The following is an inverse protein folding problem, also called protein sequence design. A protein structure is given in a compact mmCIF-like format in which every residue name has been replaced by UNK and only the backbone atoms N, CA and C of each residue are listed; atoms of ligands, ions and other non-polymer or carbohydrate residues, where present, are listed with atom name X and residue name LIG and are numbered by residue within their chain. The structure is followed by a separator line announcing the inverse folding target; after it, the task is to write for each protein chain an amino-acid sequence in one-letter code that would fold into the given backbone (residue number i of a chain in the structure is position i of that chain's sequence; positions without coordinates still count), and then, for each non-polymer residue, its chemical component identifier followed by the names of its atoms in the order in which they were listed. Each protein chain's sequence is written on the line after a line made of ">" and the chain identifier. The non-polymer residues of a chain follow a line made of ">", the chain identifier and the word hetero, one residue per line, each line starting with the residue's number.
data_IF_891612120107
#
_entry.id   IF_891612120107
#
_cell.length_a   1.000
_cell.length_b   1.000
_cell.length_c   1.000
_cell.angle_alpha   90.00
_cell.angle_beta   90.00
_cell.angle_gamma   90.00
#
_symmetry.space_group_name_H-M   'P 1'
#
loop_
_entity.id
_entity.type
_entity.pdbx_description
1 polymer ?
#
# COMPACT_ATOMS: atom_id res chain seq x y z
N UNK A 1 -39.68 43.76 2.42
CA UNK A 1 -38.63 43.01 1.12
C UNK A 1 -38.00 42.64 1.12
N UNK A 2 -37.55 40.97 2.13
CA UNK A 2 -36.67 40.86 2.53
C UNK A 2 -36.25 39.69 2.16
N UNK A 3 -35.15 39.02 1.20
CA UNK A 3 -35.58 38.08 0.65
C UNK A 3 -35.12 36.39 1.68
N UNK A 4 -36.21 35.89 1.41
CA UNK A 4 -35.86 34.51 1.61
C UNK A 4 -35.18 33.73 0.62
N UNK A 5 -33.83 33.48 1.38
CA UNK A 5 -32.51 33.25 0.84
C UNK A 5 -32.74 31.54 1.06
N UNK A 6 -33.36 30.64 0.26
CA UNK A 6 -33.93 29.30 -0.23
C UNK A 6 -32.42 28.71 0.05
N UNK A 7 -32.12 27.76 0.71
CA UNK A 7 -30.93 27.02 1.19
C UNK A 7 -31.58 25.97 0.35
N UNK A 8 -30.79 25.58 -1.00
CA UNK A 8 -31.16 24.58 -1.80
C UNK A 8 -30.85 22.87 -1.05
N UNK A 9 -32.29 22.29 -0.69
CA UNK A 9 -31.75 20.82 -0.28
C UNK A 9 -30.90 19.74 -0.87
N UNK A 10 -30.01 19.70 -0.09
CA UNK A 10 -28.73 18.53 -0.62
C UNK A 10 -29.92 18.17 -1.84
N UNK A 11 -28.99 17.70 -3.43
CA UNK A 11 -29.15 16.62 -3.80
C UNK A 11 -28.71 15.39 -3.35
N UNK A 12 -29.71 14.75 -2.72
CA UNK A 12 -29.87 13.41 -2.31
C UNK A 12 -29.51 12.55 -3.26
N UNK A 13 -28.24 11.90 -4.16
CA UNK A 13 -27.30 11.22 -4.67
C UNK A 13 -27.69 10.10 -4.39
N UNK A 14 -28.79 9.69 -5.00
CA UNK A 14 -29.03 8.21 -4.95
C UNK A 14 -27.81 6.84 -5.32
N UNK A 15 -26.98 6.89 -3.78
CA UNK A 15 -25.69 5.85 -4.14
C UNK A 15 -26.31 4.73 -3.86
N UNK A 16 -26.40 3.63 -4.03
CA UNK A 16 -26.40 2.52 -4.08
C UNK A 16 -25.39 2.18 -2.91
N UNK A 17 -26.81 1.82 -1.82
CA UNK A 17 -25.67 1.12 -1.07
C UNK A 17 -25.45 -0.39 -1.46
N UNK A 18 -23.74 0.06 -0.52
CA UNK A 18 -23.38 -1.85 -0.91
C UNK A 18 -23.04 -2.79 0.37
N UNK A 19 -23.62 -3.87 0.63
CA UNK A 19 -23.42 -4.27 1.84
C UNK A 19 -22.31 -5.40 1.88
N UNK A 20 -22.18 -5.85 2.91
CA UNK A 20 -21.09 -6.67 3.51
C UNK A 20 -21.76 -7.92 2.88
N UNK A 21 -20.80 -9.16 2.22
CA UNK A 21 -21.80 -10.34 1.83
C UNK A 21 -22.14 -10.00 0.21
N UNK A 22 -22.38 -9.12 -0.15
CA UNK A 22 -22.93 -8.63 -1.72
C UNK A 22 -22.09 -9.57 -2.86
N UNK A 23 -23.21 -9.73 -3.72
CA UNK A 23 -21.81 -10.97 -4.89
C UNK A 23 -21.55 -9.66 -5.72
N UNK A 24 -20.29 -10.02 -6.10
CA UNK A 24 -19.73 -9.38 -7.53
C UNK A 24 -19.78 -10.10 -8.80
N UNK A 25 -19.88 -9.81 -9.43
CA UNK A 25 -20.05 -9.95 -11.59
C UNK A 25 -19.63 -9.49 -12.53
N UNK A 26 -18.78 -10.01 -13.13
CA UNK A 26 -17.94 -9.40 -14.29
C UNK A 26 -19.55 -9.11 -15.37
N UNK A 27 -18.73 -8.45 -16.10
CA UNK A 27 -19.85 -7.98 -17.44
C UNK A 27 -20.77 -8.91 -18.56
N UNK A 28 -20.20 -10.41 -18.41
CA UNK A 28 -20.64 -11.39 -18.84
C UNK A 28 -21.74 -12.40 -17.50
N UNK A 29 -21.57 -11.51 -16.60
CA UNK A 29 -22.41 -11.95 -15.27
C UNK A 29 -22.12 -13.34 -14.90
N UNK A 30 -20.82 -13.60 -15.08
CA UNK A 30 -20.30 -14.65 -13.76
C UNK A 30 -19.88 -13.77 -12.45
N UNK A 31 -19.89 -14.82 -11.48
CA UNK A 31 -19.29 -14.26 -9.82
C UNK A 31 -18.13 -14.30 -9.62
N UNK A 32 -17.80 -13.38 -9.73
CA UNK A 32 -16.33 -13.27 -8.96
C UNK A 32 -16.36 -13.42 -7.49
N UNK A 33 -17.10 -13.00 -6.65
CA UNK A 33 -16.67 -13.17 -5.40
C UNK A 33 -17.79 -12.22 -4.59
N UNK A 34 -17.28 -12.14 -2.97
CA UNK A 34 -18.55 -11.64 -2.61
C UNK A 34 -17.66 -10.57 -1.56
N UNK A 35 -18.23 -8.82 -1.02
CA UNK A 35 -17.52 -7.75 -0.22
C UNK A 35 -17.32 -8.32 1.06
N UNK A 36 -15.90 -8.40 1.82
CA UNK A 36 -15.59 -8.45 3.14
C UNK A 36 -15.53 -7.32 3.79
N UNK A 37 -15.34 -6.27 3.35
CA UNK A 37 -15.11 -5.38 4.23
C UNK A 37 -15.25 -3.90 3.47
N UNK A 38 -14.88 -3.08 4.37
CA UNK A 38 -15.19 -1.83 3.34
C UNK A 38 -14.07 -0.54 4.39
N UNK A 39 -13.43 0.51 3.59
CA UNK A 39 -12.55 1.80 4.55
C UNK A 39 -12.54 2.86 3.81
N UNK A 40 -12.53 3.66 3.94
CA UNK A 40 -12.17 5.37 3.84
C UNK A 40 -12.09 5.25 1.92
N UNK A 41 -10.72 4.25 1.32
CA UNK A 41 -11.09 4.40 -0.06
C UNK A 41 -11.62 3.25 -1.14
N UNK A 42 -12.94 2.70 -0.33
CA UNK A 42 -13.48 1.75 -1.01
C UNK A 42 -13.93 0.53 -0.28
N UNK A 43 -13.99 -0.80 -0.81
CA UNK A 43 -14.40 -2.11 -0.38
C UNK A 43 -13.57 -3.70 -1.05
N UNK A 44 -13.26 -4.06 -0.32
CA UNK A 44 -12.78 -5.69 -0.50
C UNK A 44 -13.38 -6.58 -0.83
N UNK A 45 -13.27 -7.55 -1.47
CA UNK A 45 -13.72 -8.27 -2.37
C UNK A 45 -12.97 -10.07 -1.94
N UNK A 46 -13.69 -11.18 -1.26
CA UNK A 46 -13.24 -12.21 -1.34
C UNK A 46 -13.12 -12.98 -2.83
N UNK A 47 -12.42 -13.19 -3.28
CA UNK A 47 -12.47 -13.99 -4.65
C UNK A 47 -12.79 -15.45 -4.21
N UNK A 48 -13.78 -16.07 -5.39
CA UNK A 48 -13.61 -17.32 -5.58
C UNK A 48 -12.91 -18.58 -5.72
N UNK A 49 -12.72 -19.74 -5.70
CA UNK A 49 -11.78 -20.26 -6.00
C UNK A 49 -11.55 -20.67 -7.28
N UNK A 50 -10.66 -20.55 -8.68
CA UNK A 50 -10.06 -20.45 -9.91
C UNK A 50 -10.40 -18.98 -10.48
N UNK A 51 -10.70 -17.78 -9.61
CA UNK A 51 -9.96 -16.37 -10.00
C UNK A 51 -9.02 -15.93 -9.05
N UNK A 52 -8.03 -15.63 -10.15
CA UNK A 52 -7.11 -14.70 -9.59
C UNK A 52 -6.92 -12.96 -9.91
N UNK A 53 -7.17 -12.72 -8.64
CA UNK A 53 -7.02 -11.09 -8.92
C UNK A 53 -5.64 -10.87 -9.71
N UNK A 54 -5.24 -9.82 -10.74
CA UNK A 54 -4.32 -9.65 -10.95
C UNK A 54 -3.70 -9.05 -9.52
N UNK A 55 -2.87 -9.60 -9.15
CA UNK A 55 -2.18 -9.41 -7.54
C UNK A 55 -2.42 -7.54 -7.28
N UNK A 56 -2.77 -7.72 -5.67
CA UNK A 56 -3.06 -6.34 -5.51
C UNK A 56 -1.59 -5.89 -5.19
N UNK A 57 -0.47 -6.62 -5.86
CA UNK A 57 1.11 -6.06 -6.00
C UNK A 57 0.98 -4.65 -7.43
N UNK A 58 -0.16 -4.81 -8.48
CA UNK A 58 -0.24 -4.10 -8.99
C UNK A 58 -1.15 -3.29 -9.21
N UNK A 59 -2.04 -3.28 -8.23
CA UNK A 59 -3.19 -1.90 -8.05
C UNK A 59 -1.88 -1.13 -7.03
N UNK A 60 -1.51 -1.81 -6.15
CA UNK A 60 -0.19 -1.08 -5.18
C UNK A 60 1.04 -0.41 -5.83
N UNK A 61 0.93 -0.81 -7.24
CA UNK A 61 1.69 0.13 -8.11
C UNK A 61 1.52 1.77 -7.72
N UNK A 62 1.51 2.41 -6.75
CA UNK A 62 1.13 3.43 -6.16
C UNK A 62 1.83 3.34 -5.05
N UNK A 63 2.81 2.17 -4.08
CA UNK A 63 3.59 2.32 -3.56
C UNK A 63 5.05 2.62 -3.86
N UNK A 64 5.37 3.88 -4.42
CA UNK A 64 6.33 4.52 -3.91
C UNK A 64 6.60 4.76 -2.57
N UNK A 65 5.77 4.03 -1.87
CA UNK A 65 5.76 4.37 0.04
C UNK A 65 6.56 2.85 0.42
N UNK A 66 7.80 3.26 0.65
CA UNK A 66 8.39 2.31 1.87
C UNK A 66 8.84 1.08 1.15
N UNK A 67 9.85 1.49 0.12
CA UNK A 67 11.29 0.57 -0.35
C UNK A 67 11.87 1.73 0.50
N UNK A 68 11.92 1.85 1.92
CA UNK A 68 13.66 1.82 2.57
C UNK A 68 14.68 0.68 2.23
N UNK A 69 15.37 0.82 1.07
CA UNK A 69 16.26 -0.16 0.92
C UNK A 69 17.24 -0.04 2.00
N UNK A 70 16.78 -1.28 2.47
CA UNK A 70 17.79 -1.41 4.26
C UNK A 70 19.18 -1.17 3.39
N UNK A 71 20.25 -0.18 4.48
CA UNK A 71 21.32 -0.12 3.97
C UNK A 71 21.83 -0.38 5.24
N UNK A 72 23.51 -0.58 5.14
CA UNK A 72 24.06 -0.72 6.33
C UNK A 72 25.05 0.72 6.01
N UNK A 73 25.50 1.19 7.33
CA UNK A 73 26.52 2.40 7.83
C UNK A 73 27.41 2.12 8.68
N UNK A 74 28.66 2.73 8.37
CA UNK A 74 30.10 2.76 9.44
C UNK A 74 29.61 2.90 10.62
N UNK A 75 29.73 2.98 11.64
CA UNK A 75 29.66 3.71 12.65
C UNK A 75 31.27 4.78 12.70
N UNK A 76 31.99 4.61 12.22
CA UNK A 76 33.48 4.97 12.32
C UNK A 76 33.58 6.01 11.34
N UNK A 77 33.95 5.83 10.12
CA UNK A 77 33.73 6.54 9.03
C UNK A 77 32.60 7.48 8.34
N UNK A 78 31.30 6.22 8.17
CA UNK A 78 30.06 6.82 7.87
C UNK A 78 29.68 6.32 6.64
N UNK A 79 30.76 5.17 6.07
CA UNK A 79 30.71 4.86 4.89
C UNK A 79 29.13 4.13 5.01
N UNK A 80 28.31 4.17 3.39
CA UNK A 80 27.14 3.26 3.56
C UNK A 80 27.29 2.58 2.01
N UNK A 81 26.17 1.44 1.76
CA UNK A 81 26.00 0.74 1.20
C UNK A 81 24.63 -0.30 1.31
N UNK A 82 24.01 -0.85 0.08
CA UNK A 82 23.12 -1.63 -0.01
C UNK A 82 23.27 -3.25 0.75
N UNK A 83 22.28 -3.59 1.46
CA UNK A 83 22.00 -4.21 2.20
C UNK A 83 21.31 -6.09 1.16
N UNK A 84 21.19 -5.79 0.32
CA UNK A 84 21.07 -6.94 -0.87
C UNK A 84 21.86 -8.11 -0.68
N UNK A 85 23.11 -8.01 -0.87
CA UNK A 85 24.31 -8.70 -0.73
C UNK A 85 24.43 -9.16 0.61
N UNK A 86 23.83 -8.35 1.50
CA UNK A 86 23.97 -8.36 3.05
C UNK A 86 24.87 -7.59 3.97
N UNK A 87 25.35 -7.81 4.67
CA UNK A 87 26.39 -7.29 5.29
C UNK A 87 28.02 -7.52 5.07
N UNK A 88 28.94 -6.76 4.98
CA UNK A 88 30.44 -7.50 4.51
C UNK A 88 30.84 -7.52 6.41
N UNK A 89 31.98 -8.34 6.01
CA UNK A 89 32.58 -8.64 7.45
C UNK A 89 33.49 -7.39 7.47
N UNK A 90 33.93 -6.47 6.88
CA UNK A 90 34.45 -5.66 7.15
C UNK A 90 34.09 -3.82 6.28
N UNK A 91 34.48 -2.96 6.74
CA UNK A 91 34.08 -1.78 5.83
C UNK A 91 35.26 -1.92 4.87
N UNK A 92 34.40 -1.38 3.51
CA UNK A 92 35.82 -1.03 2.33
C UNK A 92 36.07 -0.08 2.51
N UNK A 93 35.86 1.00 3.31
CA UNK A 93 36.74 2.23 3.35
C UNK A 93 37.50 2.47 4.70
N UNK A 94 37.23 1.82 5.92
CA UNK A 94 38.30 2.40 7.02
C UNK A 94 38.28 0.72 7.37
N UNK A 95 38.50 -0.22 6.84
CA UNK A 95 38.95 -2.11 7.46
C UNK A 95 38.24 -2.16 8.75
N UNK A 96 36.91 -1.09 9.34
CA UNK A 96 36.54 -1.65 10.47
C UNK A 96 35.74 -3.15 10.71
N UNK A 97 36.02 -3.91 11.54
CA UNK A 97 35.01 -5.23 12.10
C UNK A 97 33.66 -4.89 11.24
N UNK A 98 32.97 -6.02 11.22
CA UNK A 98 31.07 -5.93 10.95
C UNK A 98 30.49 -5.56 11.81
N UNK A 99 31.55 -5.39 13.10
CA UNK A 99 30.50 -4.76 14.59
C UNK A 99 30.71 -3.32 14.64
N UNK A 100 31.25 -2.95 13.86
CA UNK A 100 31.29 -1.51 13.48
C UNK A 100 30.44 -0.75 12.49
N UNK A 101 29.56 -1.57 11.84
CA UNK A 101 28.45 -1.56 10.92
C UNK A 101 26.99 -1.92 11.22
N UNK A 102 26.00 -0.94 10.91
CA UNK A 102 24.84 -0.73 11.34
C UNK A 102 23.76 -0.96 10.38
N UNK A 103 22.56 -1.36 10.90
CA UNK A 103 21.62 -1.39 9.53
C UNK A 103 20.84 -0.06 9.61
N UNK A 104 21.01 0.70 8.99
CA UNK A 104 19.70 1.92 8.52
C UNK A 104 19.07 2.31 7.93
N UNK A 105 17.56 2.70 7.82
CA UNK A 105 17.16 3.29 6.75
C UNK A 105 17.13 4.78 6.14
N UNK A 106 17.32 4.72 5.27
CA UNK A 106 17.00 6.61 4.99
C UNK A 106 15.77 6.94 4.91
N UNK A 107 15.74 8.03 5.56
CA UNK A 107 14.36 8.52 6.56
C UNK A 107 14.43 9.77 5.35
#
# INVERSE_FOLDING_TARGET
>A
MVSDSGERPDEETDVEKVELGQEIYDGDGTKLGTIRGFDESGFYVTMREGYEALSIGHARAGHEFGEAELMWRCSNCGEMGDLDDGLPDTCPNCDKPKEDLYYWTED
#
